data_IF_838818470126
#
_entry.id   IF_838818470126
#
_cell.length_a   1.000
_cell.length_b   1.000
_cell.length_c   1.000
_cell.angle_alpha   90.00
_cell.angle_beta   90.00
_cell.angle_gamma   90.00
#
_symmetry.space_group_name_H-M   'P 1'
#
loop_
_entity.id
_entity.type
_entity.pdbx_description
1 polymer ?
#
# COMPACT_ATOMS: atom_id res chain seq x y z
N UNK A 1 -29.47 -51.57 41.42
CA UNK A 1 -29.23 -52.33 40.12
C UNK A 1 -29.53 -50.84 39.68
N UNK A 2 -28.24 -50.42 38.94
CA UNK A 2 -28.35 -49.28 38.13
C UNK A 2 -28.61 -47.87 38.62
N UNK A 3 -27.69 -46.69 38.55
CA UNK A 3 -26.56 -46.22 37.40
C UNK A 3 -27.14 -45.02 36.72
N UNK A 4 -26.80 -43.70 36.98
CA UNK A 4 -26.87 -42.82 36.09
C UNK A 4 -25.98 -43.10 35.05
N UNK A 5 -26.73 -42.09 34.20
CA UNK A 5 -25.88 -41.50 33.39
C UNK A 5 -27.08 -40.55 32.09
N UNK A 6 -27.05 -39.16 32.39
CA UNK A 6 -27.80 -38.38 30.89
C UNK A 6 -26.24 -38.41 30.28
N UNK A 7 -26.45 -38.90 29.06
CA UNK A 7 -25.42 -38.97 27.92
C UNK A 7 -26.40 -38.09 26.82
N UNK A 8 -26.20 -36.76 26.80
CA UNK A 8 -26.71 -35.74 25.87
C UNK A 8 -25.42 -35.87 24.86
N UNK A 9 -25.48 -36.62 23.88
CA UNK A 9 -24.39 -36.93 22.91
C UNK A 9 -24.34 -35.54 21.81
N UNK A 10 -23.01 -35.30 22.23
CA UNK A 10 -22.79 -33.80 21.32
C UNK A 10 -22.00 -34.62 19.87
N UNK A 11 -23.15 -34.46 19.23
CA UNK A 11 -22.80 -34.42 17.59
C UNK A 11 -21.88 -33.18 16.98
N UNK A 12 -20.59 -34.31 16.33
CA UNK A 12 -19.74 -33.01 15.94
C UNK A 12 -20.28 -32.28 14.96
N UNK A 13 -20.54 -30.76 14.56
CA UNK A 13 -20.92 -30.16 14.10
C UNK A 13 -20.13 -30.29 12.55
N UNK A 14 -20.20 -30.48 11.88
CA UNK A 14 -20.10 -30.92 10.10
C UNK A 14 -18.90 -29.69 9.94
N UNK A 15 -17.73 -30.22 9.18
CA UNK A 15 -16.76 -29.72 8.52
C UNK A 15 -18.15 -29.07 7.30
N UNK A 16 -17.90 -28.02 6.85
CA UNK A 16 -18.77 -28.06 5.42
C UNK A 16 -19.33 -26.13 6.07
N UNK A 17 -18.33 -25.41 5.60
CA UNK A 17 -18.21 -24.68 4.55
C UNK A 17 -17.04 -23.33 4.57
N UNK A 18 -16.22 -23.28 3.94
CA UNK A 18 -15.11 -22.16 4.15
C UNK A 18 -16.12 -21.07 3.24
N UNK A 19 -17.46 -20.52 3.10
CA UNK A 19 -18.27 -19.75 3.06
C UNK A 19 -17.57 -17.91 3.18
N UNK A 20 -17.60 -17.64 1.75
CA UNK A 20 -17.77 -16.30 1.32
C UNK A 20 -16.81 -15.54 2.12
N UNK A 21 -15.82 -14.46 1.68
CA UNK A 21 -15.16 -13.27 1.39
C UNK A 21 -16.38 -12.37 2.60
N UNK A 22 -16.01 -12.06 3.54
CA UNK A 22 -16.53 -11.58 4.91
C UNK A 22 -16.22 -10.14 4.13
N UNK A 23 -16.72 -8.73 3.59
CA UNK A 23 -16.05 -7.59 3.36
C UNK A 23 -15.48 -7.21 4.82
N UNK A 24 -16.25 -7.72 5.85
CA UNK A 24 -15.57 -6.86 7.38
C UNK A 24 -14.59 -6.59 7.30
N UNK A 25 -14.50 -8.17 7.05
CA UNK A 25 -12.79 -8.87 7.67
C UNK A 25 -12.01 -8.09 6.61
N UNK A 26 -12.21 -7.95 5.40
CA UNK A 26 -11.23 -7.47 4.64
C UNK A 26 -10.68 -5.94 4.71
N UNK A 27 -12.27 -5.18 5.46
CA UNK A 27 -12.05 -3.34 5.29
C UNK A 27 -11.27 -3.49 7.02
N UNK A 28 -11.60 -4.62 8.14
CA UNK A 28 -10.92 -4.36 9.25
C UNK A 28 -9.75 -4.96 9.04
N UNK A 29 -9.17 -5.73 8.10
CA UNK A 29 -7.51 -5.80 7.59
C UNK A 29 -7.00 -5.29 6.72
N UNK A 30 -7.59 -4.25 5.82
CA UNK A 30 -6.89 -3.07 5.38
C UNK A 30 -6.70 -2.10 6.40
N UNK A 31 -7.27 -1.86 7.11
CA UNK A 31 -7.14 -0.73 8.40
C UNK A 31 -6.13 -0.64 9.14
N UNK A 32 -6.12 -1.98 9.70
CA UNK A 32 -5.09 -2.51 10.51
C UNK A 32 -3.46 -2.20 9.83
N UNK A 33 -2.96 -2.91 8.52
CA UNK A 33 -2.06 -2.49 7.51
C UNK A 33 -1.83 -1.15 7.46
N UNK A 34 -3.10 -0.70 6.89
CA UNK A 34 -2.72 0.94 6.79
C UNK A 34 -1.87 1.76 8.17
N UNK A 35 -2.14 1.47 9.47
CA UNK A 35 -1.87 1.75 10.42
C UNK A 35 -0.62 1.33 10.95
N UNK A 36 0.19 0.33 10.40
CA UNK A 36 1.41 0.44 10.15
C UNK A 36 2.33 0.58 9.14
N UNK A 37 1.97 1.25 7.87
CA UNK A 37 2.44 1.59 6.73
C UNK A 37 3.05 2.80 7.50
N UNK A 38 3.87 3.34 7.39
CA UNK A 38 4.66 5.06 7.66
C UNK A 38 3.60 5.83 6.53
N UNK A 39 3.54 5.80 5.81
CA UNK A 39 3.08 6.17 4.43
C UNK A 39 1.87 7.32 4.72
N UNK A 40 0.91 6.42 5.15
CA UNK A 40 -0.61 7.31 5.77
C UNK A 40 -0.05 7.87 7.28
N UNK A 41 0.71 8.03 7.67
CA UNK A 41 1.18 8.63 8.65
C UNK A 41 1.71 9.96 8.40
N UNK A 42 3.13 9.79 7.12
CA UNK A 42 3.61 10.94 6.96
C UNK A 42 2.54 12.20 6.12
N UNK A 43 1.75 11.18 5.40
CA UNK A 43 0.62 12.03 4.38
C UNK A 43 -0.36 12.64 5.03
N UNK A 44 -0.90 11.76 6.18
CA UNK A 44 -2.22 11.95 7.31
C UNK A 44 -3.02 11.47 5.91
N UNK A 45 -4.18 10.49 6.43
CA UNK A 45 -5.46 9.94 6.03
C UNK A 45 -6.56 11.18 5.62
N UNK A 46 -6.80 12.43 6.32
CA UNK A 46 -7.95 13.18 5.88
C UNK A 46 -7.16 14.84 6.17
N UNK A 47 -6.47 14.92 7.66
CA UNK A 47 -5.98 16.20 8.04
C UNK A 47 -4.49 16.09 8.83
N UNK A 48 -3.77 16.75 8.97
CA UNK A 48 -2.26 17.11 9.02
C UNK A 48 -1.48 15.92 8.21
N UNK A 49 -0.54 15.64 8.73
CA UNK A 49 0.38 14.48 8.50
C UNK A 49 2.00 15.38 8.90
N UNK A 50 2.51 14.69 9.13
CA UNK A 50 3.82 14.56 9.56
C UNK A 50 5.02 15.33 8.23
N UNK A 51 4.75 15.31 7.14
CA UNK A 51 5.07 15.52 6.02
C UNK A 51 5.02 16.99 5.80
N UNK A 52 3.62 17.62 5.73
CA UNK A 52 2.71 18.85 5.51
C UNK A 52 2.92 19.83 7.00
N UNK A 53 2.93 19.14 7.82
CA UNK A 53 3.79 20.04 9.63
C UNK A 53 5.30 20.14 9.18
N UNK A 54 6.01 19.37 8.66
CA UNK A 54 7.49 19.84 8.37
C UNK A 54 7.55 20.80 7.35
N UNK A 55 6.56 20.50 6.45
CA UNK A 55 6.33 22.20 5.24
C UNK A 55 6.21 23.52 5.71
N UNK A 56 4.97 23.35 6.85
CA UNK A 56 4.56 24.26 7.23
C UNK A 56 5.87 25.23 8.43
N UNK A 57 6.26 24.56 8.70
CA UNK A 57 7.37 24.60 9.71
C UNK A 57 8.35 25.25 9.64
N UNK A 58 9.32 24.13 8.35
CA UNK A 58 10.68 24.42 7.96
C UNK A 58 10.69 24.24 6.56
N UNK A 59 9.92 24.65 5.55
CA UNK A 59 9.37 24.97 4.14
C UNK A 59 10.32 23.65 3.44
N UNK A 60 10.78 24.26 2.18
CA UNK A 60 11.34 23.43 1.55
C UNK A 60 12.28 22.62 1.42
N UNK A 61 13.13 23.23 2.69
CA UNK A 61 14.60 22.39 3.46
C UNK A 61 14.24 21.08 4.78
N UNK A 62 13.08 21.64 4.94
CA UNK A 62 12.79 20.76 6.15
C UNK A 62 12.05 19.63 5.45
N UNK A 63 11.28 19.40 3.81
CA UNK A 63 10.65 18.24 3.14
C UNK A 63 12.40 17.71 2.87
N UNK A 64 12.84 18.36 1.89
CA UNK A 64 14.74 17.79 1.52
C UNK A 64 14.88 17.20 2.64
N UNK A 65 15.29 17.68 3.94
CA UNK A 65 15.87 16.68 5.00
C UNK A 65 14.91 15.46 5.25
N UNK A 66 13.72 15.64 5.52
CA UNK A 66 13.00 14.71 5.48
C UNK A 66 13.25 13.24 4.45
N UNK A 67 13.53 13.67 3.51
CA UNK A 67 13.34 12.90 2.00
C UNK A 67 15.09 12.00 2.22
N UNK A 68 15.74 12.70 2.60
CA UNK A 68 17.36 12.79 2.62
C UNK A 68 17.40 11.55 3.67
N UNK A 69 16.78 11.79 4.88
CA UNK A 69 17.05 10.75 6.28
C UNK A 69 15.41 9.50 5.64
N UNK A 70 14.64 9.63 5.03
CA UNK A 70 13.33 8.55 5.43
C UNK A 70 13.59 7.59 3.66
N UNK A 71 13.40 8.51 2.42
CA UNK A 71 13.17 8.25 1.71
C UNK A 71 14.45 7.08 0.83
N UNK A 72 15.74 7.67 0.85
CA UNK A 72 16.58 7.03 0.10
C UNK A 72 16.40 5.69 0.75
N UNK A 73 16.42 5.15 1.94
CA UNK A 73 16.29 3.23 1.90
C UNK A 73 15.05 2.54 1.46
N UNK A 74 13.84 3.80 1.23
CA UNK A 74 12.63 2.85 0.41
C UNK A 74 12.82 3.25 -0.66
N UNK A 75 13.83 4.28 -1.71
CA UNK A 75 13.88 3.81 -3.14
C UNK A 75 14.69 2.82 -3.79
N UNK A 76 14.48 2.59 -4.87
CA UNK A 76 15.73 1.84 -5.71
C UNK A 76 16.59 2.79 -5.70
N UNK A 77 18.07 1.92 -5.21
CA UNK A 77 19.22 2.36 -5.80
C UNK A 77 19.41 4.15 -5.22
N UNK A 78 18.87 4.25 -3.86
CA UNK A 78 18.52 5.20 -3.37
C UNK A 78 18.46 6.62 -3.96
N UNK A 79 17.36 6.19 -4.87
CA UNK A 79 16.66 7.36 -5.39
C UNK A 79 17.20 7.82 -6.72
N UNK A 80 18.35 7.15 -7.26
CA UNK A 80 19.88 7.42 -8.67
C UNK A 80 18.34 6.90 -9.68
N UNK A 81 18.54 5.71 -9.78
CA UNK A 81 18.06 5.07 -11.18
C UNK A 81 16.88 4.37 -10.86
N UNK A 82 16.09 4.25 -11.46
CA UNK A 82 14.53 3.71 -11.37
C UNK A 82 14.80 2.30 -11.93
N UNK A 83 13.97 1.31 -11.74
CA UNK A 83 14.17 -0.15 -11.63
C UNK A 83 13.15 -0.29 -12.78
N UNK A 84 13.29 -1.46 -13.76
CA UNK A 84 12.27 -1.80 -14.16
C UNK A 84 11.36 -2.52 -13.70
N UNK A 85 10.17 -2.39 -13.85
CA UNK A 85 9.40 -3.49 -12.61
C UNK A 85 8.63 -4.87 -14.04
N UNK A 86 8.91 -5.72 -13.63
CA UNK A 86 8.56 -6.95 -14.29
C UNK A 86 7.57 -6.98 -13.79
N UNK A 87 7.07 -8.26 -14.48
CA UNK A 87 5.37 -8.93 -14.34
C UNK A 87 5.60 -9.78 -12.99
N UNK A 88 6.97 -10.25 -12.96
CA UNK A 88 7.10 -11.52 -12.30
C UNK A 88 6.99 -11.01 -10.37
N UNK A 89 7.98 -9.38 -10.41
CA UNK A 89 8.02 -8.29 -9.59
C UNK A 89 6.38 -8.08 -8.74
N UNK A 90 5.45 -8.07 -9.21
CA UNK A 90 4.24 -7.47 -9.28
C UNK A 90 3.59 -8.48 -8.51
N UNK A 91 3.76 -9.76 -9.29
CA UNK A 91 3.28 -10.75 -8.76
C UNK A 91 3.61 -11.56 -7.19
N UNK A 92 4.70 -11.25 -6.97
CA UNK A 92 5.58 -11.32 -5.67
C UNK A 92 4.90 -10.31 -4.52
N UNK A 93 4.31 -9.46 -4.96
CA UNK A 93 4.31 -8.14 -4.31
C UNK A 93 2.89 -8.43 -4.03
N UNK A 94 1.73 -8.15 -4.67
CA UNK A 94 0.39 -8.84 -5.07
C UNK A 94 -0.01 -9.95 -4.33
N UNK A 95 0.59 -11.44 -4.15
CA UNK A 95 0.70 -12.12 -3.19
C UNK A 95 1.24 -12.47 -2.17
N UNK A 96 1.69 -11.08 -1.19
CA UNK A 96 2.64 -10.57 -0.45
C UNK A 96 1.08 -9.45 0.20
N UNK A 97 0.38 -8.81 -0.69
CA UNK A 97 -0.42 -8.25 -0.15
C UNK A 97 -1.68 -8.91 -0.16
N UNK A 98 -2.11 -10.22 -0.64
CA UNK A 98 -3.28 -11.01 -0.75
C UNK A 98 -2.94 -11.53 0.94
N UNK A 99 -2.34 -11.96 1.06
CA UNK A 99 -1.78 -12.68 2.75
C UNK A 99 -1.70 -11.54 3.36
N UNK A 100 -1.29 -10.74 3.58
CA UNK A 100 -1.95 -9.44 4.74
C UNK A 100 -3.21 -8.94 4.86
N UNK A 101 -4.09 -8.83 3.43
CA UNK A 101 -5.51 -9.06 3.74
C UNK A 101 -6.36 -10.15 3.78
N UNK A 102 -5.92 -10.93 3.68
CA UNK A 102 -6.83 -12.59 3.67
C UNK A 102 -7.33 -12.45 2.45
N UNK A 103 -6.74 -12.33 1.15
CA UNK A 103 -7.75 -12.57 -0.25
C UNK A 103 -7.36 -13.90 -0.94
N UNK A 104 -8.01 -14.58 -1.94
CA UNK A 104 -7.30 -15.51 -2.37
C UNK A 104 -6.74 -15.19 -3.86
N UNK A 105 -5.68 -16.32 -4.32
CA UNK A 105 -4.65 -15.59 -5.46
C UNK A 105 -5.98 -15.90 -6.72
N UNK A 106 -7.29 -16.08 -6.97
CA UNK A 106 -8.09 -15.43 -8.12
C UNK A 106 -7.67 -14.35 -8.25
N UNK A 107 -7.80 -13.61 -7.48
CA UNK A 107 -7.84 -12.05 -7.51
C UNK A 107 -6.24 -11.16 -8.48
N UNK A 108 -5.13 -12.55 -8.56
CA UNK A 108 -4.25 -11.83 -9.34
C UNK A 108 -4.37 -12.60 -10.63
N UNK A 109 -4.75 -13.34 -11.22
CA UNK A 109 -4.82 -13.48 -12.60
C UNK A 109 -5.88 -12.56 -13.45
N UNK A 110 -6.77 -12.16 -12.71
CA UNK A 110 -7.29 -10.69 -13.55
C UNK A 110 -6.38 -9.51 -13.87
N UNK A 111 -5.56 -9.66 -13.41
CA UNK A 111 -4.49 -8.29 -13.85
C UNK A 111 -3.71 -8.84 -14.55
N UNK A 112 -3.32 -10.46 -15.09
CA UNK A 112 -2.60 -10.03 -16.07
C UNK A 112 -2.09 -9.50 -17.45
N UNK A 113 -3.35 -9.41 -18.02
CA UNK A 113 -3.97 -8.82 -19.18
C UNK A 113 -3.74 -7.23 -19.12
N UNK A 114 -4.05 -6.57 -18.18
CA UNK A 114 -3.38 -5.40 -17.80
C UNK A 114 -1.79 -5.08 -17.22
N UNK A 115 -1.03 -5.56 -16.68
CA UNK A 115 0.02 -5.07 -16.46
C UNK A 115 1.09 -5.15 -17.52
N UNK A 116 1.67 -3.86 -17.65
CA UNK A 116 2.46 -3.56 -18.64
C UNK A 116 3.92 -3.45 -17.67
N UNK A 117 4.99 -3.83 -18.14
CA UNK A 117 6.16 -3.50 -17.54
C UNK A 117 6.35 -1.82 -17.60
N UNK A 118 7.35 -1.21 -16.58
CA UNK A 118 7.16 0.34 -16.11
C UNK A 118 8.73 0.15 -15.31
N UNK A 119 9.10 1.53 -15.29
CA UNK A 119 10.06 1.75 -14.55
C UNK A 119 9.08 2.59 -12.87
N UNK A 120 10.28 2.20 -12.36
CA UNK A 120 9.38 2.76 -10.64
C UNK A 120 11.27 3.09 -9.63
N UNK A 121 10.54 4.18 -9.11
CA UNK A 121 12.12 4.64 -8.14
C UNK A 121 11.30 3.83 -7.25
N UNK A 122 9.90 3.81 -6.71
CA UNK A 122 9.95 3.19 -5.53
C UNK A 122 9.84 1.79 -5.12
N UNK A 123 10.69 1.45 -4.05
CA UNK A 123 10.51 -0.27 -3.67
C UNK A 123 8.75 -0.34 -3.37
N UNK A 124 8.61 -1.86 -4.45
CA UNK A 124 7.63 -2.28 -4.36
C UNK A 124 7.11 -2.88 -2.70
N UNK A 125 7.72 -3.56 -2.45
CA UNK A 125 7.84 -3.95 -1.24
C UNK A 125 7.78 -2.58 0.40
N UNK A 126 7.81 -1.51 -0.44
CA UNK A 126 7.85 -0.43 0.76
C UNK A 126 6.60 0.48 0.02
N UNK A 127 5.22 0.19 -1.36
CA UNK A 127 3.87 0.88 -1.69
C UNK A 127 3.09 0.73 0.26
N UNK A 128 1.81 1.36 -0.23
CA UNK A 128 1.00 0.79 0.32
C UNK A 128 0.28 -0.43 0.11
N UNK A 129 -0.70 -0.49 0.92
CA UNK A 129 -1.61 -1.58 0.50
C UNK A 129 -2.39 -1.97 -0.59
N UNK A 130 -2.31 -0.45 -1.22
CA UNK A 130 -3.08 -0.55 -2.87
C UNK A 130 -2.13 -0.10 -3.94
N UNK A 131 -0.78 -0.37 -3.64
CA UNK A 131 0.27 -0.13 -4.28
C UNK A 131 0.75 1.45 -4.30
N UNK A 132 0.27 2.01 -3.81
CA UNK A 132 0.39 3.97 -4.00
C UNK A 132 1.46 4.08 -3.31
N UNK A 133 2.09 5.38 -3.54
CA UNK A 133 3.33 5.98 -2.84
C UNK A 133 3.52 7.33 -2.37
N UNK A 134 4.29 7.90 -2.06
CA UNK A 134 3.87 9.26 -1.11
C UNK A 134 3.75 10.08 -1.95
N UNK A 135 3.60 10.24 -3.12
CA UNK A 135 3.37 11.81 -3.77
C UNK A 135 1.94 10.72 -4.55
N UNK A 136 1.10 9.51 -4.85
CA UNK A 136 -0.06 9.27 -5.39
C UNK A 136 -0.96 10.04 -3.68
N UNK A 137 0.12 9.68 -2.83
CA UNK A 137 -1.57 10.03 -1.35
C UNK A 137 -1.70 11.83 -1.29
N UNK A 138 0.20 12.31 -1.61
CA UNK A 138 -0.19 13.78 -1.35
C UNK A 138 -0.84 14.42 -2.38
N UNK A 139 -1.04 13.61 -4.14
CA UNK A 139 -1.91 13.94 -4.90
C UNK A 139 -3.40 14.06 -4.55
N UNK A 140 -3.52 13.12 -3.77
CA UNK A 140 -5.00 12.51 -3.63
C UNK A 140 -5.68 13.58 -2.75
N UNK A 141 -5.03 14.20 -1.97
CA UNK A 141 -5.26 15.44 -1.16
C UNK A 141 -6.14 16.67 -1.20
N UNK A 142 -6.08 17.13 -2.97
CA UNK A 142 -6.40 18.19 -3.24
C UNK A 142 -6.02 19.32 -2.88
N UNK A 143 -4.91 19.25 -2.42
CA UNK A 143 -4.31 20.41 -1.12
C UNK A 143 -3.16 21.13 -1.64
N UNK A 144 -3.55 22.38 -1.58
CA UNK A 144 -1.94 23.32 -2.60
C UNK A 144 -0.39 22.47 -1.77
N UNK A 145 -0.50 22.67 -0.76
CA UNK A 145 0.32 22.52 0.64
C UNK A 145 0.77 21.15 -0.24
N UNK A 146 0.06 20.22 -0.62
CA UNK A 146 0.42 18.21 -1.14
C UNK A 146 1.22 18.95 -2.25
N UNK A 147 0.61 19.10 -3.31
CA UNK A 147 1.20 20.06 -4.43
C UNK A 147 2.36 20.15 -4.34
N UNK A 148 2.36 21.20 -3.57
CA UNK A 148 3.67 21.97 -3.78
C UNK A 148 4.96 21.12 -2.78
N UNK A 149 4.90 20.11 -1.92
CA UNK A 149 6.09 18.97 -1.43
C UNK A 149 5.78 18.23 -2.26
N UNK A 150 4.85 17.64 -3.16
CA UNK A 150 5.20 16.76 -4.36
C UNK A 150 6.07 17.26 -5.02
N UNK A 151 6.04 18.22 -5.67
CA UNK A 151 6.71 18.73 -6.46
C UNK A 151 8.10 19.19 -5.81
N UNK A 152 8.52 19.41 -4.55
CA UNK A 152 9.80 19.14 -4.16
C UNK A 152 10.73 17.93 -4.36
N UNK A 153 9.66 17.15 -4.24
CA UNK A 153 10.12 15.60 -3.94
C UNK A 153 10.41 15.31 -5.28
N UNK A 154 9.68 15.43 -6.34
CA UNK A 154 9.79 15.25 -7.85
C UNK A 154 10.83 16.07 -8.45
N UNK A 155 11.01 17.17 -7.86
CA UNK A 155 12.52 18.08 -8.10
C UNK A 155 13.31 17.20 -7.80
N UNK A 156 13.36 16.24 -6.94
CA UNK A 156 14.75 15.91 -5.79
C UNK A 156 15.03 14.52 -6.38
N UNK A 157 14.32 13.99 -6.73
CA UNK A 157 14.07 11.98 -7.18
C UNK A 157 13.10 11.97 -8.44
N UNK A 158 13.43 12.79 -9.69
CA UNK A 158 12.68 12.84 -10.63
C UNK A 158 12.32 11.47 -11.26
N UNK A 159 13.12 10.16 -11.19
CA UNK A 159 12.47 8.96 -11.24
C UNK A 159 11.24 8.52 -10.62
N UNK A 160 10.83 9.50 -9.52
CA UNK A 160 9.73 8.90 -9.17
C UNK A 160 8.23 9.37 -9.89
N UNK A 161 8.73 10.08 -11.18
CA UNK A 161 7.44 10.40 -11.74
C UNK A 161 6.88 8.92 -13.04
N UNK A 162 7.98 8.21 -12.77
CA UNK A 162 7.67 6.85 -13.63
C UNK A 162 6.94 5.89 -12.82
N UNK A 163 6.79 6.06 -11.64
CA UNK A 163 5.97 5.37 -10.68
C UNK A 163 4.38 4.98 -10.58
N UNK A 164 3.48 4.39 -11.39
CA UNK A 164 2.22 4.26 -11.23
C UNK A 164 1.57 3.48 -9.98
N UNK A 165 0.13 4.00 -9.71
CA UNK A 165 -0.40 2.92 -8.90
C UNK A 165 -0.58 1.62 -9.34
N UNK A 166 -0.47 0.30 -8.54
CA UNK A 166 -0.56 -1.15 -8.72
C UNK A 166 -1.57 -1.74 -7.78
N UNK A 167 -2.85 -0.86 -7.44
CA UNK A 167 -3.81 -1.75 -6.74
C UNK A 167 -4.97 -1.27 -7.53
N UNK A 168 -6.03 -2.39 -7.48
CA UNK A 168 -6.94 -2.89 -8.18
C UNK A 168 -8.16 -1.12 -9.25
N UNK A 169 -8.09 -0.78 -8.05
CA UNK A 169 -9.40 0.28 -8.77
C UNK A 169 -8.68 1.36 -9.44
N UNK A 170 -7.04 1.69 -9.30
CA UNK A 170 -6.44 2.85 -9.79
C UNK A 170 -5.15 2.43 -10.86
N UNK A 171 -5.19 1.04 -11.11
CA UNK A 171 -4.03 -0.05 -11.77
C UNK A 171 -4.05 0.92 -13.33
N UNK A 172 -2.81 1.25 -13.15
CA UNK A 172 -2.57 2.21 -14.26
C UNK A 172 -2.21 3.68 -14.45
N UNK A 173 -2.69 4.20 -13.15
CA UNK A 173 -2.83 5.75 -13.43
C UNK A 173 -1.38 6.31 -13.20
N UNK A 174 -1.17 6.75 -13.76
CA UNK A 174 -0.06 8.20 -13.91
C UNK A 174 -0.10 9.17 -12.67
N UNK A 175 0.85 9.62 -12.06
CA UNK A 175 0.77 10.40 -11.33
C UNK A 175 0.91 12.14 -12.55
N UNK A 176 1.02 11.88 -13.51
CA UNK A 176 0.76 12.93 -14.60
C UNK A 176 0.10 12.44 -15.89
#
# INVERSE_FOLDING_TARGET
>A
MGGGSSRNKTEPRGEGVKLAFDPDEKWSNLYREREKNHLYKWVGVRKGGELINIYERDGEEGVLKFAEEKLLTILYDDGQTPKLVTYSDYIKWKKGVNVQLGLSEESIDMQQSRFKEHFALWKLNKRGVEGENLIHLLLNREQQVCYEIARILLKRFPGMANDIYLGDEQFGEHIF
#
